data_IF_832132641366
#
_entry.id   IF_832132641366
#
_cell.length_a   1.000
_cell.length_b   1.000
_cell.length_c   1.000
_cell.angle_alpha   90.00
_cell.angle_beta   90.00
_cell.angle_gamma   90.00
#
_symmetry.space_group_name_H-M   'P 1'
#
loop_
_entity.id
_entity.type
_entity.pdbx_description
1 polymer ?
#
# COMPACT_ATOMS: atom_id res chain seq x y z
N UNK A 1 -15.99 -1.19 11.70
CA UNK A 1 -15.30 -1.89 11.47
C UNK A 1 -14.18 -0.92 12.40
N UNK A 2 -12.76 -1.73 12.60
CA UNK A 2 -11.85 -0.89 13.05
C UNK A 2 -10.76 -1.17 11.79
N UNK A 3 -10.12 -0.16 12.00
CA UNK A 3 -8.68 0.23 11.32
C UNK A 3 -7.15 0.35 11.94
N UNK A 4 -6.49 -0.40 11.39
CA UNK A 4 -5.00 -0.37 11.95
C UNK A 4 -4.24 0.15 10.93
N UNK A 5 -3.59 1.40 11.44
CA UNK A 5 -2.52 2.26 10.54
C UNK A 5 -1.48 1.60 11.39
N UNK A 6 -0.30 0.89 10.46
CA UNK A 6 0.79 0.55 10.48
C UNK A 6 1.48 1.59 10.53
N UNK A 7 2.21 2.03 11.25
CA UNK A 7 3.37 3.24 10.66
C UNK A 7 4.68 2.84 11.35
N UNK A 8 5.31 2.93 9.45
CA UNK A 8 6.75 2.39 9.77
C UNK A 8 7.49 3.18 9.76
N UNK A 9 7.72 4.19 10.78
CA UNK A 9 8.71 5.25 10.76
C UNK A 9 8.43 6.53 9.51
N UNK A 10 7.63 6.47 8.88
CA UNK A 10 7.29 7.30 7.61
C UNK A 10 7.32 8.65 7.95
N UNK A 11 7.30 10.09 7.49
CA UNK A 11 7.46 11.84 7.17
C UNK A 11 5.91 11.61 6.47
N UNK A 12 5.16 10.79 5.77
CA UNK A 12 3.98 10.78 5.00
C UNK A 12 2.86 9.87 5.70
N UNK A 13 2.75 9.32 6.76
CA UNK A 13 1.89 8.35 7.35
C UNK A 13 1.08 9.36 7.98
N UNK A 14 1.32 10.23 8.47
CA UNK A 14 0.16 11.71 8.69
C UNK A 14 -0.32 12.44 7.48
N UNK A 15 -0.34 12.24 6.80
CA UNK A 15 -0.88 12.11 5.25
C UNK A 15 -2.17 11.27 5.35
N UNK A 16 -1.77 9.97 5.35
CA UNK A 16 -2.64 8.96 4.91
C UNK A 16 -3.80 9.02 6.38
N UNK A 17 -3.02 9.81 7.62
CA UNK A 17 -4.13 9.26 8.88
C UNK A 17 -4.98 10.41 8.66
N UNK A 18 -4.52 11.80 8.03
CA UNK A 18 -5.49 12.56 7.51
C UNK A 18 -6.85 12.31 6.76
N UNK A 19 -6.45 11.79 5.62
CA UNK A 19 -7.38 11.34 4.64
C UNK A 19 -8.59 10.42 5.54
N UNK A 20 -7.93 9.58 5.97
CA UNK A 20 -8.54 8.79 6.70
C UNK A 20 -9.68 8.82 7.98
N UNK A 21 -9.13 10.70 8.04
CA UNK A 21 -10.08 11.76 9.35
C UNK A 21 -11.02 12.10 8.15
N UNK A 22 -10.52 12.77 7.38
CA UNK A 22 -11.03 13.96 6.23
C UNK A 22 -12.76 13.03 5.78
N UNK A 23 -12.53 11.34 5.61
CA UNK A 23 -13.45 10.93 5.40
C UNK A 23 -14.01 10.38 5.90
N UNK A 24 -14.01 10.66 7.48
CA UNK A 24 -15.09 10.13 8.45
C UNK A 24 -14.87 9.36 9.33
N UNK A 25 -13.70 8.04 9.19
CA UNK A 25 -13.27 6.96 9.58
C UNK A 25 -12.36 7.07 10.64
N UNK A 26 -12.27 8.74 11.35
CA UNK A 26 -11.49 8.95 12.69
C UNK A 26 -11.49 8.37 13.65
N UNK A 27 -12.58 7.94 14.10
CA UNK A 27 -13.03 7.47 15.41
C UNK A 27 -12.34 5.90 15.38
N UNK A 28 -12.54 5.99 14.39
CA UNK A 28 -12.66 3.97 13.65
C UNK A 28 -11.22 3.61 13.49
N UNK A 29 -10.05 4.42 13.78
CA UNK A 29 -8.80 4.45 13.32
C UNK A 29 -7.70 4.40 14.96
N UNK A 30 -7.36 3.28 14.74
CA UNK A 30 -6.06 3.69 15.82
C UNK A 30 -4.14 3.50 14.85
N UNK A 31 -3.24 4.43 15.31
CA UNK A 31 -2.40 4.03 14.85
C UNK A 31 -1.21 4.07 15.73
N UNK A 32 -0.49 2.53 15.40
CA UNK A 32 0.79 1.90 15.72
C UNK A 32 1.89 1.97 15.15
N UNK A 33 2.93 2.54 15.51
CA UNK A 33 4.28 1.69 14.88
C UNK A 33 4.53 0.28 14.96
N UNK A 34 5.36 -0.04 14.10
CA UNK A 34 5.33 -1.37 13.16
C UNK A 34 6.25 -1.83 15.04
N UNK A 35 6.47 -1.85 15.66
CA UNK A 35 7.52 -2.48 16.79
C UNK A 35 6.70 -1.52 18.42
N UNK A 36 5.78 -1.33 18.40
CA UNK A 36 4.37 -0.97 19.29
C UNK A 36 3.06 -1.29 19.59
N UNK A 37 3.43 -2.36 18.34
CA UNK A 37 1.65 -3.01 18.53
C UNK A 37 2.06 -4.90 18.55
N UNK A 38 1.54 -5.21 19.39
CA UNK A 38 1.72 -7.37 19.21
C UNK A 38 0.84 -7.95 18.29
N UNK A 39 1.50 -8.91 17.69
CA UNK A 39 0.82 -9.79 16.88
C UNK A 39 -0.32 -9.92 16.71
N UNK A 40 -1.25 -10.31 17.92
CA UNK A 40 -2.16 -10.90 18.94
C UNK A 40 -3.22 -9.56 18.94
N UNK A 41 -2.83 -8.32 19.05
CA UNK A 41 -3.42 -7.41 19.53
C UNK A 41 -4.25 -6.76 18.14
N UNK A 42 -3.39 -6.98 16.86
CA UNK A 42 -3.66 -6.97 15.02
C UNK A 42 -5.19 -7.96 15.39
N UNK A 43 -5.44 -8.72 15.97
CA UNK A 43 -6.47 -9.51 15.31
C UNK A 43 -8.05 -8.82 15.30
N UNK A 44 -7.97 -7.71 16.56
CA UNK A 44 -9.17 -6.75 16.80
C UNK A 44 -9.44 -5.86 15.59
N UNK A 45 -8.63 -5.17 14.58
CA UNK A 45 -9.00 -4.59 13.71
C UNK A 45 -9.13 -5.12 12.30
N UNK A 46 -10.56 -4.55 11.64
CA UNK A 46 -10.88 -5.25 10.24
C UNK A 46 -10.63 -5.05 8.96
N UNK A 47 -9.37 -3.59 9.31
CA UNK A 47 -9.03 -3.40 8.00
C UNK A 47 -7.50 -2.94 8.48
N UNK A 48 -6.57 -2.95 7.56
CA UNK A 48 -4.99 -3.25 7.86
C UNK A 48 -4.80 -1.95 6.66
N UNK A 49 -3.65 -0.72 7.23
CA UNK A 49 -3.48 0.31 6.28
C UNK A 49 -1.68 -0.04 6.70
N UNK A 50 -0.92 -0.98 5.36
CA UNK A 50 0.62 -0.59 5.97
C UNK A 50 1.14 0.65 5.34
N UNK A 51 1.64 2.07 5.93
CA UNK A 51 2.26 2.99 5.37
C UNK A 51 3.59 2.77 4.72
N UNK A 52 4.46 3.80 4.08
CA UNK A 52 5.53 4.10 3.30
C UNK A 52 6.07 3.61 4.72
N UNK A 53 7.74 4.06 4.38
CA UNK A 53 8.66 3.75 5.40
C UNK A 53 9.90 3.83 4.78
N UNK A 54 11.09 3.80 5.27
CA UNK A 54 12.37 3.99 4.95
C UNK A 54 12.71 1.88 4.50
N UNK A 55 13.49 1.86 3.90
CA UNK A 55 14.47 0.57 4.42
C UNK A 55 13.71 -0.77 3.24
N UNK A 56 13.53 -1.66 4.01
CA UNK A 56 13.38 -2.76 3.12
C UNK A 56 12.08 -3.67 4.11
N UNK A 57 11.64 -4.29 3.46
CA UNK A 57 10.16 -5.48 4.53
C UNK A 57 10.89 -5.81 5.36
N UNK A 58 11.48 -6.53 5.24
CA UNK A 58 12.26 -7.71 6.31
C UNK A 58 12.84 -6.97 7.43
N UNK A 59 13.38 -5.81 7.23
CA UNK A 59 13.30 -4.72 8.57
C UNK A 59 12.12 -4.18 9.43
N UNK A 60 10.72 -3.98 8.83
CA UNK A 60 10.28 -3.05 9.21
C UNK A 60 9.05 -3.87 10.24
N UNK A 61 9.55 -4.12 11.66
CA UNK A 61 9.22 -4.74 12.32
C UNK A 61 8.35 -5.79 12.35
N UNK A 62 7.08 -5.90 12.90
CA UNK A 62 5.69 -6.91 13.07
C UNK A 62 5.40 -6.64 11.51
N UNK A 63 5.45 -6.14 10.47
CA UNK A 63 4.85 -6.53 8.95
C UNK A 63 4.86 -7.27 8.10
N UNK A 64 6.03 -8.21 8.46
CA UNK A 64 6.02 -9.48 7.57
C UNK A 64 5.66 -10.50 8.12
N UNK A 65 5.33 -10.42 9.58
CA UNK A 65 4.23 -11.85 9.82
C UNK A 65 3.03 -10.98 10.09
N UNK A 66 2.73 -9.52 10.39
CA UNK A 66 1.19 -9.63 9.99
C UNK A 66 1.04 -9.55 9.03
N UNK A 67 1.33 -10.04 7.85
CA UNK A 67 1.35 -10.52 6.19
C UNK A 67 0.92 -11.89 6.18
N UNK A 68 1.74 -12.43 6.37
CA UNK A 68 1.88 -14.06 6.87
C UNK A 68 0.52 -14.46 7.56
N UNK A 69 0.40 -14.10 8.78
CA UNK A 69 -0.81 -14.41 9.55
C UNK A 69 -2.55 -13.62 9.42
N UNK A 70 -2.34 -12.57 8.31
CA UNK A 70 -3.82 -11.82 8.25
C UNK A 70 -3.84 -11.39 6.92
N UNK A 71 -3.19 -11.61 5.89
CA UNK A 71 -3.53 -11.79 4.41
C UNK A 71 -4.49 -12.21 4.05
N UNK A 72 -5.00 -13.67 4.35
CA UNK A 72 -6.01 -14.56 4.21
C UNK A 72 -7.69 -14.05 4.93
N UNK A 73 -7.50 -13.22 5.91
CA UNK A 73 -8.96 -12.66 6.46
C UNK A 73 -8.80 -11.15 7.19
N UNK A 74 -8.43 -10.59 6.28
CA UNK A 74 -8.06 -9.25 6.59
C UNK A 74 -8.14 -8.10 5.62
N UNK A 75 -8.77 -7.30 5.33
CA UNK A 75 -8.49 -6.34 4.41
C UNK A 75 -7.21 -5.58 4.38
N UNK A 76 -6.51 -5.75 3.64
CA UNK A 76 -4.90 -5.26 3.86
C UNK A 76 -5.01 -3.85 2.38
N UNK A 77 -4.39 -3.05 2.88
CA UNK A 77 -3.59 -2.20 1.99
C UNK A 77 -2.50 -1.50 2.29
N UNK A 78 -1.77 -2.02 1.23
CA UNK A 78 -0.05 -1.70 1.70
C UNK A 78 0.36 0.18 0.76
N UNK A 79 0.81 0.80 1.11
CA UNK A 79 1.26 1.69 0.47
C UNK A 79 3.03 2.01 0.45
N UNK A 80 3.51 2.09 -0.68
CA UNK A 80 4.99 2.08 -0.95
C UNK A 80 5.73 0.94 0.10
N UNK A 81 6.41 1.09 1.20
CA UNK A 81 7.08 0.07 1.75
C UNK A 81 6.58 -1.01 1.94
N UNK A 82 4.66 -0.50 2.29
CA UNK A 82 3.77 -1.89 2.78
C UNK A 82 3.66 -2.57 1.31
N UNK A 83 3.29 -2.15 -0.06
CA UNK A 83 2.85 -2.48 -1.07
C UNK A 83 4.16 -3.49 -1.58
N UNK A 84 5.69 -3.20 -1.11
CA UNK A 84 6.80 -3.95 -1.00
C UNK A 84 6.98 -5.02 -0.53
N UNK A 85 6.22 -4.41 0.89
CA UNK A 85 5.62 -5.78 1.84
C UNK A 85 4.83 -6.87 1.46
N UNK A 86 4.33 -6.77 0.48
CA UNK A 86 3.22 -7.63 0.01
C UNK A 86 3.77 -8.56 -1.00
N UNK A 87 4.81 -7.70 -1.82
CA UNK A 87 5.36 -8.27 -3.05
C UNK A 87 6.11 -9.71 -2.15
N UNK A 88 6.61 -9.61 -1.48
CA UNK A 88 7.79 -10.46 -0.54
C UNK A 88 6.76 -11.51 0.00
N UNK A 89 5.65 -10.85 0.89
CA UNK A 89 5.10 -12.01 1.29
C UNK A 89 4.72 -13.04 0.34
N UNK A 90 4.06 -12.85 -0.69
CA UNK A 90 3.23 -13.98 -1.58
C UNK A 90 5.05 -14.43 -2.34
N UNK A 91 5.98 -14.17 -1.81
CA UNK A 91 7.09 -14.49 -2.52
C UNK A 91 7.93 -14.08 -3.64
N UNK A 92 7.83 -12.78 -4.11
CA UNK A 92 8.30 -11.70 -5.08
C UNK A 92 9.30 -11.41 -4.69
N UNK A 93 10.58 -10.81 -5.50
CA UNK A 93 11.27 -9.99 -5.18
C UNK A 93 11.36 -8.54 -4.90
N UNK A 94 12.46 -8.06 -4.57
CA UNK A 94 12.49 -6.72 -4.79
C UNK A 94 14.08 -6.16 -5.48
N UNK A 95 13.51 -5.29 -6.35
CA UNK A 95 15.14 -5.02 -7.77
C UNK A 95 14.79 -2.94 -7.12
N UNK A 96 16.33 -2.74 -7.40
CA UNK A 96 16.80 -1.22 -6.50
C UNK A 96 16.85 -0.94 -8.31
N UNK A 97 15.78 0.49 -8.26
CA UNK A 97 16.16 1.19 -9.20
C UNK A 97 17.49 1.92 -9.47
N UNK A 98 18.14 1.99 -10.69
CA UNK A 98 18.88 2.09 -11.51
C UNK A 98 19.23 4.25 -11.14
N UNK A 99 17.88 4.73 -11.18
CA UNK A 99 17.39 6.25 -10.90
C UNK A 99 16.67 5.95 -9.36
N UNK A 100 16.60 6.70 -8.55
CA UNK A 100 15.98 6.92 -7.44
C UNK A 100 14.96 7.74 -7.85
N UNK A 101 13.43 8.13 -7.44
CA UNK A 101 12.61 8.49 -7.92
C UNK A 101 12.08 9.06 -6.21
N UNK A 102 12.13 10.60 -6.33
CA UNK A 102 11.87 11.60 -5.03
C UNK A 102 11.44 12.69 -5.66
N UNK A 103 9.84 12.57 -5.19
CA UNK A 103 8.81 13.89 -5.24
C UNK A 103 8.72 13.38 -7.15
N UNK A 104 8.90 13.10 -7.76
CA UNK A 104 8.37 12.47 -9.39
C UNK A 104 6.96 12.54 -9.66
N UNK A 105 6.53 13.25 -10.24
CA UNK A 105 5.50 13.16 -11.12
C UNK A 105 4.90 12.03 -12.25
N UNK A 106 4.30 11.07 -12.17
CA UNK A 106 4.37 10.00 -13.29
C UNK A 106 3.24 9.86 -13.77
N UNK A 107 2.71 9.62 -15.10
CA UNK A 107 1.12 8.74 -15.72
C UNK A 107 1.63 7.66 -14.61
N UNK A 108 0.59 7.28 -14.81
CA UNK A 108 -0.02 5.64 -14.53
C UNK A 108 -1.17 5.40 -15.20
N UNK A 109 -1.31 3.91 -15.75
CA UNK A 109 -2.38 2.97 -16.43
C UNK A 109 -2.79 1.92 -15.67
N UNK A 110 -4.14 2.21 -15.03
CA UNK A 110 -4.86 0.92 -14.25
C UNK A 110 -5.58 0.12 -14.60
N UNK A 111 -5.94 -0.87 -14.61
CA UNK A 111 -7.07 -2.05 -14.46
C UNK A 111 -8.17 -1.86 -13.47
N UNK A 112 -8.84 -1.98 -14.00
CA UNK A 112 -10.47 -2.61 -12.93
C UNK A 112 -9.95 -3.04 -11.95
N UNK A 113 -9.99 -2.23 -10.80
CA UNK A 113 -10.23 -2.89 -9.55
C UNK A 113 -11.01 -1.89 -8.73
N UNK A 114 -11.32 -2.27 -7.41
CA UNK A 114 -12.46 -1.47 -6.46
C UNK A 114 -11.20 -0.43 -6.24
N UNK A 115 -10.09 -0.47 -6.24
CA UNK A 115 -9.31 0.45 -6.09
C UNK A 115 -9.50 2.06 -6.77
N UNK A 116 -9.70 1.51 -8.03
CA UNK A 116 -9.89 2.37 -8.62
C UNK A 116 -11.47 2.87 -9.65
N UNK A 117 -12.59 2.76 -9.37
CA UNK A 117 -13.78 2.45 -9.02
C UNK A 117 -13.95 4.20 -9.39
N UNK A 118 -14.58 4.99 -10.34
CA UNK A 118 -14.62 6.16 -10.76
C UNK A 118 -13.23 7.07 -10.70
N UNK A 119 -12.47 6.44 -10.89
CA UNK A 119 -11.29 7.38 -11.40
C UNK A 119 -10.93 7.04 -12.62
N UNK A 120 -10.37 7.79 -13.50
CA UNK A 120 -9.75 7.95 -15.13
C UNK A 120 -9.13 6.36 -14.99
N UNK A 121 -8.79 5.79 -15.98
CA UNK A 121 -7.78 4.74 -16.40
C UNK A 121 -6.66 5.12 -16.47
N UNK A 122 -6.05 6.37 -16.73
CA UNK A 122 -4.89 6.85 -16.51
C UNK A 122 -4.47 8.61 -16.08
N UNK A 123 -3.62 8.71 -15.16
CA UNK A 123 -3.93 9.75 -13.99
C UNK A 123 -2.13 9.64 -13.91
N UNK A 124 -1.99 11.02 -13.32
CA UNK A 124 -1.02 11.37 -12.17
C UNK A 124 -0.56 10.66 -11.04
N UNK A 125 0.73 10.37 -10.37
CA UNK A 125 0.63 9.91 -8.68
C UNK A 125 2.19 10.25 -8.77
N UNK A 126 2.29 10.34 -7.88
CA UNK A 126 3.80 10.97 -6.79
C UNK A 126 4.30 9.71 -6.47
N UNK A 127 5.86 9.17 -6.83
CA UNK A 127 6.50 8.45 -6.73
C UNK A 127 7.89 9.18 -5.51
N UNK A 128 7.93 7.94 -4.63
CA UNK A 128 9.02 8.31 -3.85
C UNK A 128 10.01 7.33 -3.13
N UNK A 129 10.20 6.54 -4.06
CA UNK A 129 10.55 5.13 -4.11
C UNK A 129 12.07 4.26 -4.66
N UNK A 130 12.91 3.65 -4.32
CA UNK A 130 14.21 3.36 -4.84
C UNK A 130 14.14 2.24 -5.24
N UNK A 131 12.67 1.44 -4.67
CA UNK A 131 12.85 -0.04 -4.78
C UNK A 131 11.34 -0.36 -5.59
N UNK A 132 11.15 -1.45 -6.13
CA UNK A 132 10.13 -2.24 -7.09
C UNK A 132 9.82 -3.66 -6.61
N UNK A 133 9.06 -4.22 -6.80
CA UNK A 133 8.41 -5.33 -7.13
C UNK A 133 9.01 -5.99 -8.52
N UNK A 134 10.33 -6.94 -8.28
CA UNK A 134 10.73 -7.54 -9.36
C UNK A 134 9.38 -8.49 -10.09
N UNK A 135 8.79 -8.23 -10.96
CA UNK A 135 7.81 -8.36 -11.93
C UNK A 135 8.23 -10.33 -12.42
N UNK A 136 10.29 -10.54 -12.95
CA UNK A 136 10.23 -11.72 -13.01
C UNK A 136 9.83 -12.75 -11.98
N UNK A 137 9.81 -12.35 -11.18
CA UNK A 137 9.37 -13.65 -9.33
C UNK A 137 8.02 -13.23 -8.87
N UNK A 138 7.16 -12.30 -9.48
CA UNK A 138 5.70 -11.88 -8.94
C UNK A 138 5.37 -13.32 -8.93
N UNK A 139 4.67 -13.29 -7.56
CA UNK A 139 4.30 -14.69 -7.80
C UNK A 139 2.32 -14.28 -8.50
N UNK A 140 1.86 -15.55 -8.63
CA UNK A 140 1.39 -16.03 -9.37
C UNK A 140 -0.11 -15.78 -8.78
N UNK A 141 -0.09 -15.44 -7.23
CA UNK A 141 -1.45 -15.03 -6.27
C UNK A 141 -1.37 -13.55 -6.71
N UNK A 142 -0.51 -13.00 -6.65
CA UNK A 142 -0.68 -11.58 -7.36
C UNK A 142 -0.84 -11.18 -8.70
N UNK A 143 -1.56 -9.83 -9.01
CA UNK A 143 -2.23 -9.29 -10.09
C UNK A 143 -1.43 -8.46 -10.66
N UNK A 144 -0.80 -7.80 -11.00
CA UNK A 144 -0.58 -6.25 -11.72
C UNK A 144 -1.59 -5.55 -11.56
N UNK A 145 -2.25 -4.85 -11.09
CA UNK A 145 -3.16 -3.89 -11.67
C UNK A 145 -3.23 -2.24 -11.54
N UNK A 146 -1.98 -1.85 -11.99
CA UNK A 146 -0.91 -0.28 -12.51
C UNK A 146 0.51 -0.63 -13.01
N UNK A 147 0.40 0.04 -14.25
CA UNK A 147 1.58 0.28 -14.50
C UNK A 147 1.89 1.62 -14.99
N UNK A 148 3.14 2.07 -14.97
CA UNK A 148 3.65 3.45 -15.44
C UNK A 148 3.61 2.72 -16.87
N UNK A 149 3.65 3.87 -18.11
CA UNK A 149 4.53 4.05 -19.00
C UNK A 149 5.76 3.01 -19.88
N UNK A 150 6.76 2.72 -18.79
CA UNK A 150 8.01 2.37 -18.51
C UNK A 150 7.67 0.71 -17.95
N UNK A 151 6.78 0.39 -17.78
CA UNK A 151 6.22 -1.29 -17.32
C UNK A 151 6.46 -1.47 -15.64
N UNK A 152 6.91 -0.27 -15.07
CA UNK A 152 7.07 -0.32 -13.71
C UNK A 152 5.64 -0.85 -13.14
N UNK A 153 5.72 -1.93 -12.08
CA UNK A 153 4.69 -2.28 -11.31
C UNK A 153 4.33 -0.83 -10.63
N UNK A 154 3.24 -0.63 -10.46
CA UNK A 154 2.69 0.18 -9.62
C UNK A 154 1.36 -0.04 -8.74
N UNK A 155 0.79 -0.76 -9.13
CA UNK A 155 -0.33 -1.42 -7.95
C UNK A 155 -0.17 -2.85 -8.29
N UNK A 156 -0.68 -4.02 -7.59
CA UNK A 156 -0.87 -5.14 -7.13
C UNK A 156 -2.47 -5.12 -6.18
N UNK A 157 -2.76 -6.89 -6.97
CA UNK A 157 -3.93 -7.33 -5.53
C UNK A 157 -3.89 -8.28 -5.39
N UNK A 158 -3.90 -9.41 -4.76
CA UNK A 158 -4.15 -10.57 -4.63
C UNK A 158 -5.23 -11.18 -5.34
N UNK A 159 -5.26 -12.26 -5.85
CA UNK A 159 -6.10 -13.43 -6.46
C UNK A 159 -7.72 -13.29 -5.38
N UNK A 160 -7.27 -14.09 -4.57
CA UNK A 160 -8.22 -14.71 -3.59
C UNK A 160 -8.39 -14.25 -2.27
N UNK A 161 -7.76 -12.91 -1.94
CA UNK A 161 -7.55 -12.25 -0.56
C UNK A 161 -7.94 -11.15 -1.09
N UNK A 162 -8.57 -10.07 0.26
CA UNK A 162 -8.72 -8.71 0.20
C UNK A 162 -7.32 -7.79 0.64
N UNK A 163 -6.44 -8.16 -0.22
CA UNK A 163 -4.78 -7.50 0.07
C UNK A 163 -4.66 -7.28 -1.45
N UNK A 164 -4.43 -5.46 -1.12
CA UNK A 164 -4.15 -4.56 -2.20
C UNK A 164 -2.56 -3.59 -1.96
N UNK A 165 -1.75 -3.68 -3.35
CA UNK A 165 -0.67 -2.52 -2.95
C UNK A 165 -0.32 -1.44 -4.03
N UNK A 166 -0.37 -0.64 -3.61
CA UNK A 166 0.08 0.95 -4.14
C UNK A 166 1.71 1.43 -4.39
N UNK A 167 2.38 1.34 -5.32
CA UNK A 167 3.76 1.31 -4.68
C UNK A 167 3.89 3.17 -4.74
N UNK A 168 2.87 3.73 -5.23
CA UNK A 168 3.21 5.80 -5.19
C UNK A 168 2.10 5.54 -4.29
N UNK A 169 2.29 7.30 -3.80
CA UNK A 169 1.88 7.88 -2.45
C UNK A 169 0.27 8.55 -2.70
N UNK A 170 -0.52 7.45 -2.22
CA UNK A 170 -2.13 8.46 -2.77
C UNK A 170 -1.87 9.56 -1.58
N UNK A 171 -1.47 9.52 -0.54
CA UNK A 171 -2.05 10.87 0.15
C UNK A 171 -0.60 12.35 0.05
N UNK A 172 0.27 11.89 -1.38
CA UNK A 172 0.80 13.34 -2.17
C UNK A 172 0.16 13.73 -2.73
N UNK A 173 0.60 15.09 -2.76
CA UNK A 173 -0.53 16.54 -3.40
C UNK A 173 -0.17 16.19 -5.02
N UNK A 174 0.95 15.45 -5.37
CA UNK A 174 1.33 15.12 -6.82
C UNK A 174 0.17 13.76 -7.28
N UNK A 175 -0.64 13.20 -6.44
CA UNK A 175 -1.41 12.21 -7.00
C UNK A 175 -2.98 12.40 -7.22
N UNK A 176 -3.20 12.55 -8.14
CA UNK A 176 -4.12 12.60 -8.41
C UNK A 176 -5.72 11.53 -7.91
N UNK A 177 -6.29 11.74 -7.59
CA UNK A 177 -7.86 11.19 -6.88
C UNK A 177 -7.27 10.14 -5.92
N UNK A 178 -6.02 10.42 -5.26
CA UNK A 178 -5.13 9.66 -3.69
C UNK A 178 -6.21 9.30 -2.96
N UNK A 179 -7.24 10.61 -2.26
CA UNK A 179 -8.32 10.86 -1.43
C UNK A 179 -9.81 9.66 -1.79
N UNK A 180 -9.61 9.57 -3.22
CA UNK A 180 -11.04 8.71 -3.64
C UNK A 180 -10.24 7.59 -3.67
N UNK A 181 -8.92 7.03 -4.18
CA UNK A 181 -8.91 5.68 -3.59
C UNK A 181 -8.14 5.09 -2.20
N UNK A 182 -8.08 6.09 -1.35
CA UNK A 182 -8.24 5.88 -0.43
C UNK A 182 -10.08 5.23 0.29
N UNK A 183 -11.16 6.52 -0.23
CA UNK A 183 -12.22 6.55 0.11
C UNK A 183 -12.64 4.66 -0.46
N UNK A 184 -12.00 4.30 -1.98
CA UNK A 184 -12.93 3.20 -2.56
C UNK A 184 -12.45 2.27 -1.52
N UNK A 185 -10.95 1.88 -0.97
CA UNK A 185 -10.79 1.02 0.01
C UNK A 185 -11.48 0.80 1.25
N UNK A 186 -11.65 1.85 2.11
CA UNK A 186 -12.35 2.09 3.06
C UNK A 186 -13.75 1.84 2.94
N UNK A 187 -14.44 1.79 2.19
CA UNK A 187 -16.20 1.62 1.78
C UNK A 187 -16.28 0.34 1.37
N UNK A 188 -15.50 -0.52 1.16
CA UNK A 188 -15.00 -1.77 0.55
C UNK A 188 -15.61 -2.55 1.23
#
# INVERSE_FOLDING_TARGET
MKILVLDNYDSFTYNLVYIVRQLGFGNSMDVFRNDKISLEDVAQYDKILLSPGPGVPSEAGIMPELLKKYSATKSILGVCLGHQAIGEAFGGDLINLSEVLHGVASKVTVQKDLLFEDIPDTFSIGRYHSWVIDESTLSPDLEVIARTPDQQIMAVRHKEYDVRGVQFHPESILTENGVKIMKNWLES
#
